data_IF_533562290766
#
_entry.id   IF_533562290766
#
_cell.length_a   1.000
_cell.length_b   1.000
_cell.length_c   1.000
_cell.angle_alpha   90.00
_cell.angle_beta   90.00
_cell.angle_gamma   90.00
#
_symmetry.space_group_name_H-M   'P 1'
#
loop_
_entity.id
_entity.type
_entity.pdbx_description
1 polymer ?
#
# COMPACT_ATOMS: atom_id res chain seq x y z
N UNK A 1 -15.11 -22.88 -16.28
CA UNK A 1 -14.83 -22.09 -14.44
C UNK A 1 -14.69 -20.65 -14.30
N UNK A 2 -15.66 -20.56 -13.10
CA UNK A 2 -15.80 -19.37 -13.04
C UNK A 2 -14.72 -18.18 -12.20
N UNK A 3 -14.39 -17.25 -12.01
CA UNK A 3 -13.36 -16.34 -11.99
C UNK A 3 -13.44 -16.73 -9.82
N UNK A 4 -14.68 -17.18 -9.08
CA UNK A 4 -14.42 -17.34 -7.90
C UNK A 4 -13.77 -18.90 -8.08
N UNK A 5 -13.96 -19.67 -8.58
CA UNK A 5 -13.51 -20.63 -8.49
C UNK A 5 -11.63 -20.79 -8.54
N UNK A 6 -11.59 -20.29 -10.18
CA UNK A 6 -10.29 -19.98 -10.11
C UNK A 6 -9.45 -19.46 -9.34
N UNK A 7 -9.94 -18.26 -8.35
CA UNK A 7 -9.54 -17.74 -7.16
C UNK A 7 -9.65 -18.16 -5.83
N UNK A 8 -10.11 -19.11 -5.89
CA UNK A 8 -10.25 -19.95 -4.66
C UNK A 8 -9.12 -21.59 -4.75
N UNK A 9 -9.02 -21.92 -5.88
CA UNK A 9 -8.20 -22.86 -6.45
C UNK A 9 -7.03 -22.48 -6.48
N UNK A 10 -6.45 -21.20 -7.31
CA UNK A 10 -5.21 -20.30 -7.02
C UNK A 10 -4.61 -19.98 -5.44
N UNK A 11 -5.69 -19.76 -4.67
CA UNK A 11 -5.53 -19.31 -3.06
C UNK A 11 -5.56 -20.62 -2.63
N UNK A 12 -5.93 -22.22 -2.54
CA UNK A 12 -5.29 -23.09 -2.05
C UNK A 12 -4.54 -23.86 -2.30
N UNK A 13 -3.95 -23.94 -3.64
CA UNK A 13 -2.66 -24.52 -3.97
C UNK A 13 -1.86 -23.52 -3.73
N UNK A 14 -1.66 -22.28 -3.33
CA UNK A 14 -0.97 -21.50 -2.51
C UNK A 14 -0.89 -21.69 -1.12
N UNK A 15 -1.72 -21.64 -0.39
CA UNK A 15 -1.77 -21.79 1.26
C UNK A 15 -0.90 -23.54 1.15
N UNK A 16 -1.61 -24.41 0.62
CA UNK A 16 -0.98 -25.75 0.60
C UNK A 16 0.89 -25.78 0.64
N UNK A 17 1.31 -25.07 -0.46
CA UNK A 17 2.78 -24.82 -0.14
C UNK A 17 3.53 -24.55 1.49
N UNK A 18 2.74 -23.96 2.13
CA UNK A 18 3.10 -23.85 3.86
C UNK A 18 2.52 -24.54 4.82
N UNK A 19 1.38 -25.41 4.49
CA UNK A 19 0.23 -25.95 5.16
C UNK A 19 1.45 -27.00 6.03
N UNK A 20 1.55 -27.83 5.33
CA UNK A 20 2.34 -28.65 6.14
C UNK A 20 3.60 -28.70 6.50
N UNK A 21 4.54 -27.66 6.71
CA UNK A 21 5.67 -27.23 7.39
C UNK A 21 5.27 -26.19 8.29
N UNK A 22 5.69 -25.97 9.33
CA UNK A 22 4.99 -25.57 10.57
C UNK A 22 6.14 -24.13 10.89
N UNK A 23 7.68 -24.71 10.59
CA UNK A 23 8.56 -23.56 10.47
C UNK A 23 8.25 -22.67 9.14
N UNK A 24 8.44 -23.44 7.72
CA UNK A 24 8.10 -22.56 7.00
C UNK A 24 6.65 -21.44 7.28
N UNK A 25 5.77 -21.63 7.23
CA UNK A 25 4.64 -21.47 7.63
C UNK A 25 4.94 -20.09 8.53
N UNK A 26 6.03 -20.04 9.33
CA UNK A 26 6.02 -18.90 10.78
C UNK A 26 6.51 -18.11 9.84
N UNK A 27 7.90 -18.59 9.03
CA UNK A 27 8.77 -17.16 8.13
C UNK A 27 7.80 -16.54 7.35
N UNK A 28 7.41 -17.36 6.92
CA UNK A 28 5.69 -16.74 5.81
C UNK A 28 5.21 -15.95 6.56
N UNK A 29 4.40 -16.45 7.35
CA UNK A 29 3.86 -15.12 8.37
C UNK A 29 4.73 -13.89 8.59
N UNK A 30 5.82 -13.81 9.63
CA UNK A 30 6.46 -12.89 9.05
C UNK A 30 6.81 -12.34 8.46
N UNK A 31 6.85 -12.82 7.48
CA UNK A 31 7.13 -11.70 5.72
C UNK A 31 5.83 -11.23 5.69
N UNK A 32 4.86 -11.55 5.46
CA UNK A 32 3.41 -11.27 5.19
C UNK A 32 3.23 -9.72 6.27
N UNK A 33 3.48 -10.17 7.59
CA UNK A 33 3.24 -9.24 8.98
C UNK A 33 4.08 -8.00 9.00
N UNK A 34 4.97 -8.27 8.22
CA UNK A 34 6.48 -7.47 9.04
C UNK A 34 7.49 -6.64 7.90
N UNK A 35 6.61 -6.92 6.86
CA UNK A 35 7.79 -6.44 5.81
C UNK A 35 7.06 -5.20 5.22
N UNK A 36 5.79 -4.96 5.84
CA UNK A 36 5.27 -3.73 5.38
C UNK A 36 6.16 -2.30 6.22
N UNK A 37 6.50 -2.52 7.46
CA UNK A 37 7.26 -1.91 8.46
C UNK A 37 8.78 -1.53 7.86
N UNK A 38 9.05 -1.32 6.32
CA UNK A 38 9.40 -1.28 6.03
C UNK A 38 9.45 0.06 5.22
N UNK A 39 7.96 0.34 5.19
CA UNK A 39 7.82 1.40 4.44
C UNK A 39 7.88 2.94 5.80
N UNK A 40 7.25 3.06 6.73
CA UNK A 40 7.04 4.28 7.35
C UNK A 40 8.96 4.35 7.86
N UNK A 41 9.89 3.16 7.70
CA UNK A 41 11.33 3.57 8.13
C UNK A 41 11.79 4.20 6.56
N UNK A 42 11.49 3.67 5.82
CA UNK A 42 12.12 4.71 4.54
C UNK A 42 11.38 6.05 4.14
N UNK A 43 10.15 5.88 4.33
CA UNK A 43 9.44 7.26 3.97
C UNK A 43 9.88 8.43 4.65
N UNK A 44 10.71 7.99 6.34
CA UNK A 44 11.18 8.77 7.21
C UNK A 44 12.41 9.43 6.83
N UNK A 45 13.05 7.90 6.57
CA UNK A 45 14.86 8.58 6.19
C UNK A 45 14.43 9.73 4.75
N UNK A 46 13.24 9.86 4.10
CA UNK A 46 13.16 10.30 2.80
C UNK A 46 12.91 11.98 3.47
N UNK A 47 11.59 11.76 4.16
CA UNK A 47 11.32 12.96 4.66
C UNK A 47 12.55 14.08 5.19
N UNK A 48 13.64 13.18 6.03
CA UNK A 48 14.35 14.16 6.18
C UNK A 48 15.60 14.78 5.52
N UNK A 49 15.55 14.30 4.61
CA UNK A 49 16.44 14.51 3.35
C UNK A 49 16.12 15.56 2.24
N UNK A 50 16.59 17.04 3.05
CA UNK A 50 16.26 18.20 2.26
C UNK A 50 15.69 17.93 0.58
N UNK A 51 16.16 17.21 -0.31
CA UNK A 51 15.97 17.39 -1.46
C UNK A 51 15.04 16.15 -2.21
N UNK A 52 14.67 15.53 -1.04
CA UNK A 52 13.69 14.00 -1.14
C UNK A 52 11.70 14.15 -0.26
N UNK A 53 12.10 15.59 0.50
CA UNK A 53 11.31 15.41 1.70
C UNK A 53 9.75 15.87 1.08
N UNK A 54 10.11 16.91 0.49
CA UNK A 54 8.43 17.14 -0.45
C UNK A 54 7.64 15.88 -1.32
N UNK A 55 8.50 15.00 -1.97
CA UNK A 55 8.42 14.02 -2.10
C UNK A 55 7.64 12.98 -1.60
N UNK A 56 8.30 12.69 -0.46
CA UNK A 56 7.81 12.03 0.92
C UNK A 56 6.62 12.34 1.36
N UNK A 57 6.60 13.51 1.49
CA UNK A 57 5.40 14.36 1.80
C UNK A 57 4.05 13.76 1.09
N UNK A 58 4.48 14.22 -0.31
CA UNK A 58 3.07 13.61 -1.47
C UNK A 58 3.06 12.53 -1.14
N UNK A 59 4.23 11.29 -0.90
CA UNK A 59 4.10 9.96 -1.07
C UNK A 59 3.03 9.54 0.18
N UNK A 60 3.95 10.12 1.57
CA UNK A 60 2.61 10.17 2.25
C UNK A 60 0.98 10.20 2.54
N UNK A 61 1.17 11.61 2.03
CA UNK A 61 -0.56 12.25 2.08
C UNK A 61 -1.53 10.64 1.13
N UNK A 62 -0.96 10.81 0.40
CA UNK A 62 -1.47 10.05 -0.78
C UNK A 62 -1.70 8.38 -0.36
N UNK A 63 -1.01 8.01 0.36
CA UNK A 63 -0.79 7.09 0.96
C UNK A 63 -1.30 7.10 1.78
N UNK A 64 -2.24 7.49 2.76
CA UNK A 64 -2.83 7.72 3.61
C UNK A 64 -4.42 7.60 2.76
N UNK A 65 -4.60 8.74 1.87
CA UNK A 65 -5.86 8.48 0.68
C UNK A 65 -5.79 7.25 0.46
N UNK A 66 -4.99 6.71 -0.30
CA UNK A 66 -5.07 5.14 -0.87
C UNK A 66 -5.57 4.50 0.08
N UNK A 67 -5.19 4.31 1.35
CA UNK A 67 -5.03 3.49 2.31
C UNK A 67 -6.70 3.64 3.23
N UNK A 68 -6.93 4.83 3.60
CA UNK A 68 -7.87 5.33 5.27
C UNK A 68 -9.21 5.16 3.83
N UNK A 69 -9.32 6.10 2.56
CA UNK A 69 -10.02 6.44 2.01
C UNK A 69 -10.54 5.30 0.48
N UNK A 70 -9.82 5.14 -0.64
CA UNK A 70 -10.06 4.43 -1.45
C UNK A 70 -10.64 2.94 -1.39
N UNK A 71 -9.42 2.02 -0.55
CA UNK A 71 -9.32 1.43 0.01
C UNK A 71 -10.61 0.27 0.96
N UNK A 72 -10.94 1.65 2.13
CA UNK A 72 -12.09 1.78 2.78
C UNK A 72 -13.48 1.84 1.79
N UNK A 73 -13.32 2.36 1.00
CA UNK A 73 -15.01 3.09 0.40
C UNK A 73 -15.12 1.53 -0.77
N UNK A 74 -13.54 0.91 -1.34
CA UNK A 74 -14.56 0.38 -2.49
C UNK A 74 -14.94 -1.46 -1.17
N UNK A 75 -13.75 -1.36 -0.24
CA UNK A 75 -14.36 -2.29 0.50
C UNK A 75 -15.38 -2.35 0.92
N UNK A 76 -16.48 -1.50 1.54
CA UNK A 76 -17.39 -1.15 2.12
C UNK A 76 -18.63 -1.66 0.93
N UNK A 77 -18.30 -0.95 0.04
CA UNK A 77 -18.92 -0.88 -1.63
C UNK A 77 -19.20 -2.42 -1.63
N UNK A 78 -18.56 -3.08 -1.49
CA UNK A 78 -18.16 -4.26 -2.26
C UNK A 78 -18.61 -5.53 -0.95
N UNK A 79 -18.99 -5.25 0.14
CA UNK A 79 -19.38 -5.12 1.62
C UNK A 79 -20.98 -5.48 1.48
N UNK A 80 -21.42 -4.37 0.61
CA UNK A 80 -22.83 -3.88 0.63
C UNK A 80 -23.50 -4.53 -0.47
N UNK A 81 -22.80 -5.03 -1.45
CA UNK A 81 -23.50 -5.45 -2.93
C UNK A 81 -23.04 -6.91 -2.65
N UNK A 82 -21.89 -7.34 -1.90
CA UNK A 82 -21.67 -8.96 -2.06
C UNK A 82 -21.67 -9.63 -0.79
N UNK A 83 -21.99 -9.22 0.20
CA UNK A 83 -21.53 -9.20 1.53
C UNK A 83 -20.44 -9.66 1.85
N UNK A 84 -20.05 -10.62 2.98
CA UNK A 84 -18.94 -10.54 4.14
C UNK A 84 -18.42 -11.79 3.34
N UNK A 85 -16.78 -11.72 2.47
CA UNK A 85 -15.74 -12.61 2.42
C UNK A 85 -14.93 -13.23 3.18
N UNK A 86 -14.68 -14.39 4.32
CA UNK A 86 -14.32 -14.59 4.88
C UNK A 86 -12.87 -14.88 4.74
N UNK A 87 -12.15 -14.73 5.14
CA UNK A 87 -10.49 -15.17 5.17
C UNK A 87 -10.08 -16.66 4.93
N UNK A 88 -9.31 -16.97 3.86
CA UNK A 88 -8.65 -18.35 3.61
C UNK A 88 -8.55 -19.34 4.98
N UNK A 89 -7.95 -18.55 5.85
CA UNK A 89 -7.14 -19.10 7.09
C UNK A 89 -8.43 -19.67 7.84
N UNK A 90 -9.47 -18.94 7.58
CA UNK A 90 -10.75 -19.33 8.60
C UNK A 90 -11.14 -21.00 8.18
N UNK A 91 -10.74 -21.30 7.64
CA UNK A 91 -11.10 -22.68 7.14
C UNK A 91 -9.81 -23.46 7.40
N UNK A 92 -8.30 -22.71 7.39
CA UNK A 92 -7.33 -23.49 7.65
C UNK A 92 -7.29 -24.02 9.04
N UNK A 93 -7.85 -23.55 10.29
CA UNK A 93 -7.08 -23.61 11.51
C UNK A 93 -6.04 -22.79 12.21
N UNK A 94 -5.56 -22.02 11.49
CA UNK A 94 -4.45 -20.84 11.89
C UNK A 94 -5.23 -20.18 12.35
N UNK A 95 -4.71 -20.02 13.70
CA UNK A 95 -5.15 -18.90 14.98
C UNK A 95 -4.09 -18.21 14.61
N UNK A 96 -4.17 -16.79 14.68
CA UNK A 96 -3.83 -15.40 14.64
C UNK A 96 -2.71 -15.46 15.44
N UNK A 97 -1.58 -15.55 15.03
CA UNK A 97 -0.57 -15.22 16.14
C UNK A 97 0.00 -14.18 16.84
N UNK A 98 -0.64 -12.89 16.07
CA UNK A 98 0.07 -11.52 17.10
C UNK A 98 -0.70 -10.26 16.91
N UNK A 99 -1.21 -10.48 15.83
CA UNK A 99 -2.70 -9.35 15.43
C UNK A 99 -4.31 -9.64 14.80
N UNK A 100 -5.03 -9.26 16.00
CA UNK A 100 -6.39 -9.47 15.55
C UNK A 100 -6.38 -9.22 13.86
N UNK A 101 -6.81 -9.65 12.76
CA UNK A 101 -6.68 -9.65 11.73
C UNK A 101 -8.75 -8.86 10.52
N UNK A 102 -8.59 -7.27 10.88
CA UNK A 102 -9.75 -7.59 10.83
C UNK A 102 -10.64 -8.62 9.44
N UNK A 103 -12.28 -8.50 10.14
CA UNK A 103 -12.59 -9.68 9.40
C UNK A 103 -12.80 -9.40 7.84
N UNK A 104 -12.93 -8.22 7.62
CA UNK A 104 -12.99 -7.80 5.98
C UNK A 104 -11.27 -8.23 5.46
N UNK A 105 -11.70 -9.32 4.21
CA UNK A 105 -10.81 -9.77 3.08
C UNK A 105 -10.62 -8.42 2.13
N UNK A 106 -11.53 -8.33 1.34
CA UNK A 106 -11.59 -7.46 0.49
C UNK A 106 -11.07 -6.05 0.27
N UNK A 107 -10.84 -5.50 -0.10
CA UNK A 107 -9.32 -5.29 -1.09
C UNK A 107 -8.39 -5.44 0.13
N UNK A 108 -7.13 -5.90 -0.43
CA UNK A 108 -5.80 -5.94 0.43
C UNK A 108 -4.86 -4.83 0.89
N UNK A 109 -5.00 -4.12 2.00
CA UNK A 109 -4.37 -2.84 2.19
C UNK A 109 -3.11 -3.05 1.87
N UNK A 110 -2.47 -4.03 2.63
CA UNK A 110 -0.65 -4.16 2.11
C UNK A 110 -0.36 -3.98 0.44
N UNK A 111 -1.52 -4.99 -0.23
CA UNK A 111 -0.96 -4.45 -1.73
C UNK A 111 -1.44 -3.45 -1.88
N UNK A 112 -2.54 -2.53 -1.61
CA UNK A 112 -2.60 -1.12 -2.31
C UNK A 112 -1.28 -0.29 -2.00
N UNK A 113 -0.83 -0.37 -0.63
CA UNK A 113 0.04 0.73 0.13
C UNK A 113 1.20 0.37 -0.87
N UNK A 114 1.65 -0.90 -1.10
CA UNK A 114 2.59 -1.31 -1.66
C UNK A 114 3.52 -1.09 -2.82
N UNK A 115 2.24 -1.58 -3.54
CA UNK A 115 1.66 -1.02 -4.99
C UNK A 115 2.49 0.51 -5.43
N UNK A 116 1.43 1.39 -4.75
CA UNK A 116 1.40 2.62 -4.86
C UNK A 116 3.02 3.50 -4.62
N UNK A 117 2.93 2.64 -3.11
CA UNK A 117 4.77 3.47 -3.08
C UNK A 117 5.82 3.14 -3.77
N UNK A 118 5.98 1.66 -4.66
CA UNK A 118 6.91 1.23 -5.79
C UNK A 118 6.40 2.21 -6.66
N UNK A 119 5.05 1.97 -7.32
CA UNK A 119 5.07 3.26 -8.27
C UNK A 119 5.49 4.47 -8.20
N UNK A 120 5.01 4.98 -7.45
CA UNK A 120 5.65 6.39 -7.04
C UNK A 120 6.84 6.76 -6.76
N UNK A 121 7.41 6.00 -6.21
CA UNK A 121 9.41 5.57 -6.25
C UNK A 121 9.78 5.65 -7.36
N UNK A 122 9.34 4.65 -8.87
CA UNK A 122 9.79 4.74 -9.88
C UNK A 122 9.52 6.36 -10.47
N UNK A 123 7.93 6.45 -10.52
CA UNK A 123 7.87 7.65 -10.85
C UNK A 123 9.00 9.12 -10.41
N UNK A 124 9.31 8.78 -9.32
CA UNK A 124 10.48 10.17 -8.54
C UNK A 124 11.69 9.40 -8.89
N UNK A 125 12.07 8.70 -9.80
CA UNK A 125 13.32 8.33 -10.31
C UNK A 125 14.05 7.38 -8.79
N UNK A 126 13.51 7.51 -7.65
CA UNK A 126 14.00 7.05 -6.99
C UNK A 126 14.09 5.16 -6.86
N UNK A 127 15.27 4.95 -8.03
CA UNK A 127 15.50 3.72 -8.78
C UNK A 127 15.69 2.29 -7.55
N UNK A 128 16.79 3.01 -6.77
CA UNK A 128 17.33 2.06 -5.69
C UNK A 128 16.06 1.36 -4.63
N UNK A 129 15.18 2.27 -4.42
CA UNK A 129 14.12 2.10 -3.18
C UNK A 129 12.97 1.55 -4.05
N UNK A 130 12.90 1.74 -5.73
CA UNK A 130 11.59 1.72 -6.20
C UNK A 130 11.71 -0.25 -6.44
N UNK A 131 13.13 -0.37 -7.18
CA UNK A 131 13.36 -1.73 -6.67
C UNK A 131 13.03 -2.61 -5.61
N UNK A 132 13.54 -1.89 -4.65
CA UNK A 132 13.44 -2.63 -3.01
C UNK A 132 12.00 -2.88 -2.92
N UNK A 133 11.19 -2.13 -3.47
CA UNK A 133 9.88 -2.00 -2.77
C UNK A 133 8.84 -2.59 -3.94
N UNK A 134 9.12 -2.90 -5.20
CA UNK A 134 8.79 -4.07 -5.80
C UNK A 134 8.96 -5.23 -4.96
N UNK A 135 10.39 -5.59 -4.90
CA UNK A 135 10.48 -7.29 -4.59
C UNK A 135 9.89 -7.48 -2.98
N UNK A 136 9.98 -6.37 -2.36
CA UNK A 136 8.98 -6.36 -0.68
C UNK A 136 7.02 -6.18 -1.10
N UNK A 137 6.95 -5.41 -2.34
CA UNK A 137 5.60 -6.06 -2.70
C UNK A 137 5.44 -6.80 -3.24
N UNK A 138 6.04 -7.44 -3.97
CA UNK A 138 5.12 -9.26 -4.64
C UNK A 138 5.83 -10.11 -3.41
N UNK A 139 6.77 -10.01 -2.47
CA UNK A 139 6.93 -11.31 -1.89
C UNK A 139 6.16 -11.10 -0.42
N UNK A 140 5.39 -9.87 -0.11
CA UNK A 140 4.22 -9.48 0.79
C UNK A 140 3.33 -9.90 0.23
N UNK A 141 2.56 -9.53 -0.92
CA UNK A 141 1.49 -9.92 -1.62
C UNK A 141 1.52 -11.47 -1.82
N UNK A 142 2.40 -12.38 -1.73
CA UNK A 142 2.88 -13.38 -2.30
C UNK A 142 2.57 -14.45 -0.61
N UNK A 143 3.70 -14.06 0.03
CA UNK A 143 3.31 -14.11 1.81
C UNK A 143 1.70 -14.54 1.80
N UNK A 144 1.16 -13.54 1.90
CA UNK A 144 -0.19 -13.00 2.51
C UNK A 144 -1.30 -14.13 2.19
N UNK A 145 -1.10 -14.25 0.81
CA UNK A 145 -1.67 -15.19 0.16
C UNK A 145 -1.30 -16.55 0.66
N UNK A 146 -0.03 -16.98 0.75
CA UNK A 146 -0.01 -18.28 0.97
C UNK A 146 0.33 -18.84 2.92
N UNK A 147 -0.35 -17.59 3.79
CA UNK A 147 -0.63 -17.78 4.92
C UNK A 147 -2.25 -17.56 4.90
N UNK A 148 -2.93 -17.83 4.00
CA UNK A 148 -4.27 -17.15 3.92
C UNK A 148 -5.13 -16.41 4.82
N UNK A 149 -4.18 -14.99 4.97
CA UNK A 149 -4.53 -14.08 5.14
C UNK A 149 -5.85 -13.32 3.90
N UNK A 150 -5.53 -13.45 2.89
CA UNK A 150 -5.71 -12.95 1.88
C UNK A 150 -6.30 -13.81 0.75
N UNK A 151 -7.25 -13.86 -0.26
CA UNK A 151 -7.23 -14.76 -1.34
C UNK A 151 -6.65 -14.01 -2.57
N UNK A 152 -6.26 -14.48 -3.41
CA UNK A 152 -5.84 -13.64 -4.74
C UNK A 152 -6.05 -12.66 -5.56
N UNK A 153 -7.37 -12.54 -5.66
CA UNK A 153 -8.35 -12.02 -5.87
C UNK A 153 -7.82 -10.84 -4.50
N UNK A 154 -8.02 -10.79 -3.61
CA UNK A 154 -8.00 -9.43 -3.16
C UNK A 154 -6.57 -8.78 -2.76
N UNK A 155 -5.40 -9.16 -3.17
CA UNK A 155 -4.10 -8.86 -3.59
C UNK A 155 -4.38 -8.00 -5.33
N UNK A 156 -5.65 -8.65 -5.97
CA UNK A 156 -5.56 -8.01 -7.42
C UNK A 156 -5.76 -6.85 -7.20
N UNK A 157 -7.28 -6.94 -6.72
CA UNK A 157 -7.75 -5.81 -5.65
C UNK A 157 -7.26 -4.42 -5.25
N UNK A 158 -6.20 -4.77 -4.07
CA UNK A 158 -5.16 -4.21 -3.87
C UNK A 158 -4.66 -3.60 -4.55
N UNK A 159 -4.10 -4.28 -5.35
CA UNK A 159 -2.73 -3.59 -6.80
C UNK A 159 -3.81 -2.70 -7.39
N UNK A 160 -4.79 -2.81 -7.41
CA UNK A 160 -6.05 -1.88 -8.57
C UNK A 160 -6.23 -0.36 -7.83
N UNK A 161 -6.26 -0.90 -6.53
CA UNK A 161 -6.25 0.73 -5.52
C UNK A 161 -5.31 1.51 -5.73
N UNK A 162 -4.09 0.59 -5.56
CA UNK A 162 -2.90 1.33 -5.47
C UNK A 162 -2.12 1.97 -6.40
N UNK A 163 -2.75 1.39 -7.92
CA UNK A 163 -2.53 1.82 -9.01
C UNK A 163 -3.42 3.00 -8.98
N UNK A 164 -4.66 2.94 -8.87
CA UNK A 164 -5.26 4.31 -9.01
C UNK A 164 -5.01 5.84 -7.93
N UNK A 165 -4.72 5.23 -6.93
CA UNK A 165 -3.87 5.79 -5.90
C UNK A 165 -2.76 6.73 -6.45
N UNK A 166 -1.70 5.78 -7.17
CA UNK A 166 -0.58 6.78 -8.15
C UNK A 166 -1.44 7.51 -9.50
N UNK A 167 -2.05 7.28 -9.71
CA UNK A 167 -3.06 8.31 -10.75
C UNK A 167 -3.09 9.33 -10.31
N UNK A 168 -3.53 9.28 -8.80
CA UNK A 168 -4.48 10.63 -8.14
C UNK A 168 -2.85 11.79 -8.04
N UNK A 169 -1.89 10.82 -7.61
CA UNK A 169 -0.70 11.51 -7.14
C UNK A 169 0.00 12.39 -8.46
N UNK A 170 0.23 11.26 -9.69
CA UNK A 170 0.65 11.68 -10.87
C UNK A 170 -0.45 13.12 -11.01
N UNK A 171 -1.80 13.26 -11.26
CA UNK A 171 -2.49 14.05 -11.26
C UNK A 171 -2.39 15.85 -10.42
N UNK A 172 -2.30 14.90 -9.27
CA UNK A 172 -2.25 16.43 -8.21
C UNK A 172 -0.69 16.60 -7.62
N UNK A 173 0.67 15.93 -8.25
CA UNK A 173 2.14 16.29 -8.26
C UNK A 173 2.08 17.82 -7.98
N UNK A 174 1.76 18.17 -9.43
CA UNK A 174 2.05 20.09 -9.07
C UNK A 174 1.08 20.91 -8.46
N UNK A 175 0.03 20.39 -8.14
CA UNK A 175 -0.74 21.40 -6.63
C UNK A 175 -0.61 21.03 -5.65
N UNK A 176 0.09 19.45 -5.35
CA UNK A 176 0.18 19.14 -4.06
C UNK A 176 1.84 19.60 -3.49
N UNK A 177 3.07 20.04 -4.40
CA UNK A 177 4.24 20.72 -4.40
C UNK A 177 3.77 22.21 -4.26
N UNK A 178 3.08 22.80 -4.74
CA UNK A 178 2.65 24.33 -4.55
C UNK A 178 2.61 24.51 -2.83
N UNK A 179 1.33 23.49 -2.71
CA UNK A 179 0.82 23.86 -0.96
C UNK A 179 1.78 23.07 -0.11
N UNK A 180 2.81 22.74 -0.12
CA UNK A 180 3.76 21.75 0.30
C UNK A 180 4.73 23.18 0.43
N UNK A 181 4.70 23.46 -0.32
CA UNK A 181 6.06 24.67 -0.24
C UNK A 181 5.49 26.03 0.38
N UNK A 182 3.76 26.10 0.29
CA UNK A 182 3.39 27.19 0.92
C UNK A 182 3.17 26.76 2.54
N UNK A 183 3.25 26.09 3.00
CA UNK A 183 3.37 25.55 4.62
C UNK A 183 4.25 25.53 4.83
N UNK A 184 5.40 24.71 3.88
CA UNK A 184 6.69 25.34 4.45
C UNK A 184 7.35 26.37 4.70
N UNK A 185 6.78 27.43 3.95
CA UNK A 185 7.27 29.00 3.97
C UNK A 185 6.69 29.64 5.66
N UNK A 186 5.49 29.30 5.41
CA UNK A 186 4.35 29.64 6.59
C UNK A 186 5.54 29.01 8.02
N UNK A 187 5.33 28.04 7.88
CA UNK A 187 6.10 27.11 9.40
C UNK A 187 8.09 27.60 9.71
N UNK A 188 8.34 28.28 8.62
CA UNK A 188 9.75 29.28 8.84
C UNK A 188 10.03 30.40 8.96
N UNK A 189 8.34 30.81 8.95
CA UNK A 189 8.38 32.46 9.41
C UNK A 189 8.62 32.79 8.64
N UNK A 190 8.91 32.61 6.88
CA UNK A 190 8.69 33.26 6.22
C UNK A 190 7.76 33.94 5.36
N UNK A 191 7.31 34.79 5.67
CA UNK A 191 6.22 36.25 5.05
C UNK A 191 6.06 35.42 3.37
N UNK A 192 5.57 35.06 3.04
CA UNK A 192 4.69 34.13 1.21
C UNK A 192 4.52 35.28 0.85
N UNK A 193 5.29 37.17 1.15
CA UNK A 193 5.06 37.71 0.01
C UNK A 193 5.57 37.85 -1.45
N UNK A 194 4.88 37.80 -2.50
CA UNK A 194 4.83 37.74 -3.53
C UNK A 194 6.26 38.18 -4.34
N UNK A 195 6.48 36.49 -5.03
CA UNK A 195 7.18 37.04 -6.33
C UNK A 195 6.86 37.42 -7.57
N UNK A 196 4.81 37.96 -7.74
CA UNK A 196 4.34 38.26 -8.68
C UNK A 196 4.37 39.53 -8.38
N UNK A 197 5.33 40.61 -7.98
CA UNK A 197 4.91 41.84 -8.57
C UNK A 197 5.83 41.78 -9.85
N UNK A 198 5.56 42.73 -10.77
CA UNK A 198 6.30 42.76 -12.04
C UNK A 198 7.13 44.23 -12.24
N UNK A 199 8.25 43.61 -12.33
CA UNK A 199 9.04 44.93 -12.19
C UNK A 199 8.79 45.96 -13.44
N UNK A 200 8.26 47.03 -12.66
CA UNK A 200 7.68 48.19 -13.34
C UNK A 200 8.99 49.17 -13.52
N UNK A 201 9.83 49.01 -14.19
CA UNK A 201 10.32 49.99 -15.02
C UNK A 201 10.18 50.74 -16.01
#
# INVERSE_FOLDING_TARGET
>A
MSLLTLDQNLTESLYGLTRDNIGLQRVVYDVATYLIFLLPIVLVLLVVKPNTRYMAAKIIGVTIITWQVLSKLVGEFFYAQYGFRDRPFAFGGLKELLFEQPQKSFPSDHAAVLLFVTLALFYYRQKSWAWIFLAVTLLSSFARVTVGFHWAGDILGGWLIGAIGFGLLVIFDHPLQKLLEKIWAIVRGKNYESSNEPETS
#
